data_IF_709602332022
#
_entry.id   IF_709602332022
#
_cell.length_a   1.000
_cell.length_b   1.000
_cell.length_c   1.000
_cell.angle_alpha   90.00
_cell.angle_beta   90.00
_cell.angle_gamma   90.00
#
_symmetry.space_group_name_H-M   'P 1'
#
loop_
_entity.id
_entity.type
_entity.pdbx_description
1 polymer ?
#
# COMPACT_ATOMS: atom_id res chain seq x y z
N UNK A 1 -1.78 -2.19 -10.45
CA UNK A 1 -1.78 -3.49 -10.94
C UNK A 1 -0.19 -3.19 -10.67
N UNK A 2 0.75 -4.71 -10.06
CA UNK A 2 2.30 -4.48 -10.61
C UNK A 2 2.61 -5.13 -11.96
N UNK A 3 3.43 -4.26 -11.94
CA UNK A 3 3.70 -4.53 -13.99
C UNK A 3 4.53 -5.54 -13.71
N UNK A 4 4.03 -6.92 -14.62
CA UNK A 4 4.52 -8.23 -14.83
C UNK A 4 6.23 -8.12 -15.60
N UNK A 5 6.38 -7.30 -15.71
CA UNK A 5 8.02 -6.87 -16.10
C UNK A 5 9.40 -6.97 -15.36
N UNK A 6 8.20 -6.43 -14.14
CA UNK A 6 9.91 -6.72 -12.86
C UNK A 6 9.34 -7.47 -12.14
N UNK A 7 10.31 -8.41 -11.47
CA UNK A 7 10.44 -10.09 -10.77
C UNK A 7 10.01 -9.12 -8.87
N UNK A 8 10.03 -7.91 -8.65
CA UNK A 8 10.48 -7.22 -7.36
C UNK A 8 9.96 -5.95 -7.19
N UNK A 9 9.20 -5.32 -6.36
CA UNK A 9 9.35 -4.27 -5.65
C UNK A 9 11.00 -3.39 -6.06
N UNK A 10 11.80 -3.55 -5.34
CA UNK A 10 13.20 -2.72 -5.61
C UNK A 10 13.42 -2.75 -6.60
N UNK A 11 13.13 -3.78 -7.97
CA UNK A 11 13.94 -4.02 -9.17
C UNK A 11 13.16 -2.96 -9.75
N UNK A 12 11.82 -3.03 -9.44
CA UNK A 12 10.88 -1.55 -10.14
C UNK A 12 11.23 -0.44 -9.71
N UNK A 13 11.67 0.02 -8.12
CA UNK A 13 12.22 1.18 -7.84
C UNK A 13 13.73 1.66 -8.59
N UNK A 14 14.47 0.89 -8.69
CA UNK A 14 15.62 0.80 -9.37
C UNK A 14 15.71 0.97 -11.03
N UNK A 15 15.11 0.39 -11.82
CA UNK A 15 14.34 0.55 -13.37
C UNK A 15 14.02 1.88 -13.37
N UNK A 16 12.74 2.29 -12.42
CA UNK A 16 12.46 4.07 -12.35
C UNK A 16 13.64 4.84 -12.15
N UNK A 17 14.48 4.43 -11.35
CA UNK A 17 15.30 5.33 -11.09
C UNK A 17 16.16 5.82 -12.22
N UNK A 18 16.67 4.50 -12.93
CA UNK A 18 17.49 4.61 -14.08
C UNK A 18 16.78 5.66 -15.22
N UNK A 19 15.61 5.11 -15.04
CA UNK A 19 14.81 5.55 -16.19
C UNK A 19 14.60 7.32 -16.32
N UNK A 20 14.54 7.33 -14.99
CA UNK A 20 13.79 9.22 -14.72
C UNK A 20 15.55 10.14 -14.39
N UNK A 21 16.95 9.38 -14.91
CA UNK A 21 18.25 9.34 -14.46
C UNK A 21 18.02 10.26 -13.02
N UNK A 22 17.34 10.07 -12.28
CA UNK A 22 17.57 10.67 -10.68
C UNK A 22 19.30 10.38 -10.30
N UNK A 23 19.51 11.35 -10.04
CA UNK A 23 21.56 11.15 -9.46
C UNK A 23 21.38 10.76 -8.06
N UNK A 24 22.40 9.94 -7.81
CA UNK A 24 22.84 9.21 -6.36
C UNK A 24 22.67 10.41 -5.43
N UNK A 25 22.81 12.06 -5.58
CA UNK A 25 22.18 12.86 -4.84
C UNK A 25 20.25 13.12 -4.62
N UNK A 26 19.69 12.93 -5.60
CA UNK A 26 18.03 12.76 -5.55
C UNK A 26 17.74 11.23 -5.28
N UNK A 27 18.83 10.12 -5.26
CA UNK A 27 18.40 8.51 -4.70
C UNK A 27 18.67 8.66 -3.17
N UNK A 28 17.36 8.76 -2.33
CA UNK A 28 16.98 8.85 -1.14
C UNK A 28 18.40 7.70 -0.11
N UNK A 29 18.92 7.74 0.52
CA UNK A 29 20.04 6.99 0.93
C UNK A 29 19.09 5.42 1.68
N UNK A 30 19.51 4.43 1.37
CA UNK A 30 18.89 3.14 2.07
C UNK A 30 18.26 3.05 3.24
N UNK A 31 18.35 3.98 4.11
CA UNK A 31 17.87 4.05 5.65
C UNK A 31 16.56 4.90 5.03
N UNK A 32 16.65 6.17 4.72
CA UNK A 32 15.30 7.09 4.16
C UNK A 32 14.52 6.02 3.26
N UNK A 33 14.89 5.38 2.67
CA UNK A 33 13.92 4.80 1.59
C UNK A 33 13.03 3.51 3.28
N UNK A 34 14.02 3.05 3.94
CA UNK A 34 13.65 2.05 4.78
C UNK A 34 12.33 2.76 5.79
N UNK A 35 12.63 4.64 6.40
CA UNK A 35 11.67 4.99 7.19
C UNK A 35 10.68 5.12 6.10
N UNK A 36 10.84 5.83 5.39
CA UNK A 36 9.49 5.92 4.74
C UNK A 36 8.75 4.75 4.34
N UNK A 37 8.93 3.48 4.13
CA UNK A 37 8.49 2.68 3.72
C UNK A 37 8.20 1.64 4.99
N UNK A 38 8.57 1.97 5.85
CA UNK A 38 7.62 1.13 7.47
C UNK A 38 6.47 2.77 8.18
N UNK A 39 7.04 3.61 7.43
CA UNK A 39 5.89 4.74 7.55
C UNK A 39 4.39 4.43 6.82
N UNK A 40 4.74 4.12 5.52
CA UNK A 40 3.74 3.90 4.71
C UNK A 40 3.28 2.17 4.82
N UNK A 41 3.38 1.50 5.41
CA UNK A 41 3.20 -0.04 6.00
C UNK A 41 2.11 0.36 6.87
N UNK A 42 2.46 0.91 8.24
CA UNK A 42 1.72 1.71 8.94
C UNK A 42 0.57 2.66 8.58
N UNK A 43 0.08 3.44 7.75
CA UNK A 43 -0.35 4.22 7.14
C UNK A 43 -1.52 3.62 6.22
N UNK A 44 -1.01 2.44 5.51
CA UNK A 44 -1.98 1.59 5.43
C UNK A 44 -2.47 0.67 6.20
N UNK A 45 -1.62 -0.19 7.20
CA UNK A 45 -2.73 -1.00 8.11
C UNK A 45 -3.90 -0.03 8.56
N UNK A 46 -3.37 1.36 9.13
CA UNK A 46 -4.44 2.28 9.23
C UNK A 46 -5.97 2.44 8.76
N UNK A 47 -5.59 2.79 7.58
CA UNK A 47 -6.72 2.65 6.20
C UNK A 47 -7.39 1.28 6.09
N UNK A 48 -6.62 -0.14 6.22
CA UNK A 48 -7.34 -1.12 5.97
C UNK A 48 -7.99 -1.09 7.52
N UNK A 49 -8.26 -0.55 8.63
CA UNK A 49 -8.97 -0.86 10.08
C UNK A 49 -10.07 -0.01 10.07
N UNK A 50 -9.69 1.13 8.93
CA UNK A 50 -10.65 1.85 8.94
C UNK A 50 -12.26 2.10 7.94
N UNK A 51 -11.20 1.10 6.77
CA UNK A 51 -12.46 0.65 6.22
C UNK A 51 -12.96 -0.58 6.57
N UNK A 52 -12.43 -1.52 7.43
CA UNK A 52 -13.21 -2.62 8.23
C UNK A 52 -14.62 -1.71 8.93
N UNK A 53 -14.30 -0.73 9.42
CA UNK A 53 -14.92 0.13 10.40
C UNK A 53 -15.91 1.00 9.54
N UNK A 54 -15.92 1.12 8.54
CA UNK A 54 -16.37 1.94 7.68
C UNK A 54 -17.23 1.26 6.93
N UNK A 55 -17.42 -0.46 7.10
CA UNK A 55 -17.92 -1.38 5.99
C UNK A 55 -18.75 -2.11 7.13
N UNK A 56 -18.61 -1.72 8.41
CA UNK A 56 -19.07 -2.08 9.54
C UNK A 56 -20.37 -1.20 9.83
N UNK A 57 -20.29 0.35 9.67
CA UNK A 57 -21.05 1.30 9.57
C UNK A 57 -22.33 1.18 8.53
N UNK A 58 -21.74 1.20 7.34
CA UNK A 58 -22.52 0.69 6.35
C UNK A 58 -23.53 -0.45 6.26
N UNK A 59 -22.90 -1.35 6.90
CA UNK A 59 -24.31 -2.49 7.24
C UNK A 59 -25.46 -1.67 8.07
N UNK A 60 -25.49 -0.72 8.64
CA UNK A 60 -26.37 0.05 9.34
C UNK A 60 -26.97 0.61 8.53
N UNK A 61 -26.63 0.73 7.56
CA UNK A 61 -27.87 1.96 6.45
C UNK A 61 -28.17 1.14 5.31
N UNK A 62 -27.39 -0.60 4.80
CA UNK A 62 -28.49 -1.60 4.79
C UNK A 62 -29.27 -2.02 5.66
N UNK A 63 -29.44 -2.32 6.68
CA UNK A 63 -30.10 -2.68 7.25
C UNK A 63 -31.83 -1.27 7.87
N UNK A 64 -31.51 0.03 6.90
CA UNK A 64 -32.30 0.80 7.68
C UNK A 64 -33.59 0.55 6.56
N UNK A 65 -34.75 0.87 7.28
CA UNK A 65 -36.11 0.57 6.94
C UNK A 65 -36.16 1.37 5.39
N UNK A 66 -35.32 2.41 5.15
CA UNK A 66 -35.77 3.38 4.06
C UNK A 66 -34.85 2.76 2.81
N UNK A 67 -35.41 2.51 1.62
CA UNK A 67 -34.39 1.81 0.57
C UNK A 67 -33.88 3.04 0.27
N UNK A 68 -33.79 3.86 -0.04
CA UNK A 68 -32.67 5.17 -0.25
C UNK A 68 -31.40 4.82 0.53
N UNK A 69 -32.09 4.77 2.20
CA UNK A 69 -30.13 4.76 2.35
C UNK A 69 -30.01 3.08 2.64
N UNK A 70 -30.73 1.70 2.16
CA UNK A 70 -30.38 0.50 1.80
C UNK A 70 -29.72 0.66 0.63
N UNK A 71 -30.33 1.27 -0.42
CA UNK A 71 -29.28 1.38 -1.48
C UNK A 71 -27.89 2.07 -1.58
N UNK A 72 -27.67 2.87 -0.85
CA UNK A 72 -26.78 3.98 -0.76
C UNK A 72 -25.40 2.97 0.53
N UNK A 73 -26.16 2.27 1.12
CA UNK A 73 -26.07 1.57 1.82
C UNK A 73 -24.64 0.37 0.96
N UNK A 74 -25.39 0.20 0.07
CA UNK A 74 -24.49 -1.17 -0.45
C UNK A 74 -23.63 -0.59 -1.77
N UNK A 75 -23.86 0.50 -2.19
CA UNK A 75 -22.72 1.47 -3.09
C UNK A 75 -21.79 1.96 -2.12
N UNK A 76 -21.46 2.05 -0.87
CA UNK A 76 -20.94 2.44 0.04
C UNK A 76 -20.09 0.84 0.21
N UNK A 77 -20.50 0.62 0.64
CA UNK A 77 -20.12 -1.16 1.22
C UNK A 77 -19.46 -1.56 0.40
N UNK A 78 -19.33 -1.61 -1.30
CA UNK A 78 -19.11 -2.35 -2.38
C UNK A 78 -17.62 -1.19 -2.76
N UNK A 79 -17.65 0.28 -2.52
CA UNK A 79 -16.87 0.92 -2.57
C UNK A 79 -15.66 0.54 -1.37
N UNK A 80 -15.92 0.42 -0.45
CA UNK A 80 -15.00 0.27 0.78
C UNK A 80 -14.53 -1.31 0.93
N UNK A 81 -15.04 -2.42 0.32
CA UNK A 81 -14.60 -3.36 0.19
C UNK A 81 -13.42 -3.37 -1.33
N UNK A 82 -13.50 -2.76 -1.92
CA UNK A 82 -12.66 -2.37 -3.45
C UNK A 82 -11.48 -1.73 -2.79
N UNK A 83 -11.76 -0.83 -1.74
CA UNK A 83 -11.02 0.42 -1.71
C UNK A 83 -9.82 -0.49 -0.08
N UNK A 84 -10.39 -1.09 0.23
CA UNK A 84 -10.03 -2.23 1.43
C UNK A 84 -8.51 -3.20 0.99
N UNK A 85 -9.56 -3.94 -0.62
CA UNK A 85 -8.68 -4.68 -1.03
C UNK A 85 -7.55 -4.21 -1.89
N UNK A 86 -7.64 -2.98 -2.31
CA UNK A 86 -6.54 -2.43 -2.66
C UNK A 86 -5.00 -2.22 -1.60
N UNK A 87 -5.91 -1.70 -0.99
CA UNK A 87 -5.05 -1.50 0.04
C UNK A 87 -3.80 -2.63 0.84
N UNK A 88 -4.97 -3.43 0.82
CA UNK A 88 -4.34 -4.62 1.35
C UNK A 88 -2.70 -5.05 0.63
N UNK A 89 -3.09 -5.17 -1.18
CA UNK A 89 -2.45 -5.28 -2.18
C UNK A 89 -1.22 -4.29 -2.32
N UNK A 90 -1.26 -2.90 -1.70
CA UNK A 90 -0.28 -2.27 -1.37
C UNK A 90 0.58 -2.28 -0.57
N UNK A 91 -0.33 -3.28 0.51
CA UNK A 91 0.34 -3.29 2.45
C UNK A 91 1.60 -4.14 1.96
N UNK A 92 0.94 -5.28 1.30
CA UNK A 92 1.86 -6.20 0.49
C UNK A 92 3.12 -6.32 -0.34
N UNK A 93 2.98 -5.75 -0.98
CA UNK A 93 3.78 -4.49 -2.14
C UNK A 93 5.04 -3.50 -1.03
N UNK A 94 4.52 -3.29 -0.28
CA UNK A 94 5.50 -2.30 1.22
C UNK A 94 6.09 -3.36 1.99
N UNK A 95 5.37 -4.12 2.07
CA UNK A 95 5.96 -4.81 3.35
C UNK A 95 7.28 -5.63 2.22
N UNK A 96 6.88 -6.35 1.32
CA UNK A 96 8.09 -7.00 0.22
C UNK A 96 9.07 -6.13 0.23
N UNK A 97 8.57 -4.63 0.17
CA UNK A 97 9.90 -3.89 -0.65
C UNK A 97 10.68 -3.39 1.03
N UNK A 98 10.18 -3.37 2.15
CA UNK A 98 11.24 -3.25 3.10
C UNK A 98 11.81 -4.78 3.41
N UNK A 99 11.32 -5.59 3.54
CA UNK A 99 12.29 -6.59 3.14
C UNK A 99 13.31 -6.94 2.62
N UNK A 100 13.27 -6.52 1.04
CA UNK A 100 14.03 -6.52 0.23
C UNK A 100 15.28 -5.37 0.24
N UNK A 101 15.22 -4.01 0.96
CA UNK A 101 15.58 -2.97 0.90
C UNK A 101 16.51 -3.50 2.62
N UNK A 102 15.95 -4.47 3.75
CA UNK A 102 16.45 -4.66 4.91
C UNK A 102 17.91 -5.62 4.39
N UNK A 103 17.36 -6.88 3.69
CA UNK A 103 18.31 -7.39 2.95
C UNK A 103 19.46 -6.56 2.14
N UNK A 104 19.10 -5.56 1.56
CA UNK A 104 20.18 -5.08 0.42
C UNK A 104 20.99 -3.64 2.04
N UNK A 105 20.86 -3.58 2.65
CA UNK A 105 21.15 -3.04 3.85
C UNK A 105 22.23 -3.74 3.90
N UNK A 106 22.27 -4.99 4.94
CA UNK A 106 22.72 -6.30 5.33
C UNK A 106 23.93 -6.58 4.29
N UNK A 107 23.58 -6.47 3.40
CA UNK A 107 24.61 -6.75 1.76
C UNK A 107 25.98 -5.91 1.78
N UNK A 108 25.22 -4.56 2.04
CA UNK A 108 26.21 -3.20 1.98
C UNK A 108 27.12 -3.30 3.27
N UNK A 109 26.49 -3.48 4.66
CA UNK A 109 27.10 -3.81 5.87
C UNK A 109 28.06 -4.62 5.84
N UNK A 110 28.23 -5.50 4.99
CA UNK A 110 29.53 -6.97 5.15
C UNK A 110 30.53 -6.29 3.78
N UNK A 111 30.43 -5.48 3.25
CA UNK A 111 31.43 -5.04 2.64
C UNK A 111 32.31 -4.31 2.93
#
# INVERSE_FOLDING_TARGET
>A
MFDKKYKSPLEFDKALTKELGLTGELNSSLDAKLVYVKSQIEQFKQMIIRYEFDILLTNNLINHEVEAFQAKGRENQSSFISDAKQSTAALKTMIQLRDELEAEKEKVKKK
#
